data_IF_791247607781
#
_entry.id   IF_791247607781
#
_cell.length_a   1.000
_cell.length_b   1.000
_cell.length_c   1.000
_cell.angle_alpha   90.00
_cell.angle_beta   90.00
_cell.angle_gamma   90.00
#
_symmetry.space_group_name_H-M   'P 1'
#
loop_
_entity.id
_entity.type
_entity.pdbx_description
1 polymer ?
#
# COMPACT_ATOMS: atom_id res chain seq x y z
N UNK A 1 12.43 -69.00 11.32
CA UNK A 1 11.80 -69.24 12.05
C UNK A 1 11.62 -67.70 12.07
N UNK A 2 10.13 -67.81 12.50
CA UNK A 2 9.42 -66.07 13.27
C UNK A 2 9.85 -64.86 12.86
N UNK A 3 9.28 -63.80 11.93
CA UNK A 3 9.14 -62.56 12.28
C UNK A 3 8.67 -62.42 13.79
N UNK A 4 9.44 -61.00 13.58
CA UNK A 4 9.06 -60.20 14.91
C UNK A 4 10.11 -58.92 14.46
N UNK A 5 8.74 -57.60 13.96
CA UNK A 5 7.71 -57.07 14.76
C UNK A 5 8.42 -55.34 14.63
N UNK A 6 7.81 -54.59 13.99
CA UNK A 6 7.97 -53.14 14.16
C UNK A 6 8.47 -52.84 15.86
N UNK A 7 9.42 -52.07 15.06
CA UNK A 7 10.17 -51.11 16.22
C UNK A 7 9.88 -49.62 16.29
N UNK A 8 8.56 -49.42 16.78
CA UNK A 8 8.48 -47.84 16.52
C UNK A 8 9.10 -46.92 16.67
N UNK A 9 8.98 -46.12 15.82
CA UNK A 9 8.81 -44.33 16.13
C UNK A 9 8.06 -43.81 15.18
N UNK A 10 6.63 -43.70 15.24
CA UNK A 10 5.81 -42.46 14.65
C UNK A 10 6.69 -40.99 14.90
N UNK A 11 7.49 -40.66 14.05
CA UNK A 11 7.50 -39.11 13.64
C UNK A 11 7.01 -38.19 13.20
N UNK A 12 5.77 -38.23 13.16
CA UNK A 12 5.26 -37.28 12.55
C UNK A 12 5.81 -36.00 13.02
N UNK A 13 6.64 -35.58 12.47
CA UNK A 13 6.88 -33.75 12.25
C UNK A 13 5.91 -33.25 11.59
N UNK A 14 4.52 -32.99 11.98
CA UNK A 14 4.14 -32.02 11.71
C UNK A 14 4.11 -30.60 11.32
N UNK A 15 5.36 -30.37 9.49
CA UNK A 15 5.73 -29.51 9.29
C UNK A 15 4.48 -28.57 9.22
N UNK A 16 3.63 -28.14 10.55
CA UNK A 16 2.44 -26.69 10.38
C UNK A 16 3.12 -26.29 9.29
N UNK A 17 3.41 -25.69 8.52
CA UNK A 17 3.27 -24.07 7.54
C UNK A 17 2.34 -23.71 8.35
N UNK A 18 3.40 -22.95 9.30
CA UNK A 18 3.32 -21.02 9.75
C UNK A 18 2.75 -20.43 8.62
N UNK A 19 1.80 -20.12 8.20
CA UNK A 19 1.32 -19.51 6.96
C UNK A 19 1.28 -18.24 8.45
N UNK A 20 2.08 -17.36 8.63
CA UNK A 20 1.98 -15.98 9.36
C UNK A 20 1.35 -15.32 8.58
N UNK A 21 0.15 -15.04 9.34
CA UNK A 21 -0.99 -14.04 9.00
C UNK A 21 -0.58 -13.08 9.18
N UNK A 22 0.52 -12.31 8.16
CA UNK A 22 0.58 -10.75 8.48
C UNK A 22 -0.54 -10.60 8.14
N UNK A 23 -1.01 -9.51 9.76
CA UNK A 23 -1.60 -8.59 10.10
C UNK A 23 -1.65 -7.60 8.56
N UNK A 24 -2.66 -7.57 7.55
CA UNK A 24 -2.92 -6.25 7.01
C UNK A 24 -3.00 -5.13 7.57
N UNK A 25 -1.79 -4.49 7.71
CA UNK A 25 -2.00 -3.16 8.15
C UNK A 25 -1.83 -2.61 6.65
N UNK A 26 -3.07 -2.33 6.42
CA UNK A 26 -3.22 -1.21 5.46
C UNK A 26 -2.84 0.11 5.45
N UNK A 27 -1.32 0.23 5.10
CA UNK A 27 -0.21 0.72 4.79
C UNK A 27 -1.42 2.11 3.74
N UNK A 28 -1.48 3.16 4.33
CA UNK A 28 -1.85 4.10 3.26
C UNK A 28 -0.39 4.67 3.09
N UNK A 29 -0.24 4.09 2.09
CA UNK A 29 1.23 4.13 1.10
C UNK A 29 0.72 4.57 -0.13
N UNK A 30 -0.22 5.21 -0.60
CA UNK A 30 -1.00 6.06 -1.48
C UNK A 30 -0.97 5.41 -3.22
N UNK A 31 -1.23 4.35 -3.12
CA UNK A 31 -1.07 3.52 -4.45
C UNK A 31 -2.56 2.97 -4.96
N UNK A 32 -3.72 3.22 -4.37
CA UNK A 32 -4.76 3.60 -4.44
C UNK A 32 -5.89 4.37 -3.39
N UNK A 33 -7.27 5.11 -3.93
CA UNK A 33 -7.61 5.76 -3.36
C UNK A 33 -8.36 5.23 -1.60
N UNK A 34 -8.48 4.12 -1.39
CA UNK A 34 -8.58 3.44 -0.43
C UNK A 34 -7.30 3.49 0.23
N UNK A 35 -5.97 3.23 -0.43
CA UNK A 35 -4.37 3.66 0.45
C UNK A 35 -4.32 5.14 0.62
N UNK A 36 -4.87 5.63 -0.09
CA UNK A 36 -4.60 7.39 0.10
C UNK A 36 -3.95 8.04 1.16
N UNK A 37 -3.31 9.17 1.05
CA UNK A 37 -2.47 9.17 1.97
C UNK A 37 -3.01 10.42 2.54
N UNK A 38 -3.13 10.35 4.14
CA UNK A 38 -4.22 11.62 4.83
C UNK A 38 -3.13 12.29 4.95
N UNK A 39 -3.16 13.44 4.36
CA UNK A 39 -3.03 14.52 4.71
C UNK A 39 -3.19 16.31 5.01
N UNK A 40 -2.72 17.21 5.52
CA UNK A 40 -3.11 18.14 6.64
C UNK A 40 -3.05 19.39 5.53
N UNK A 41 -2.27 19.59 4.52
CA UNK A 41 -1.98 20.63 3.32
C UNK A 41 -1.51 20.10 2.39
N UNK A 42 -1.32 21.21 1.11
CA UNK A 42 -0.98 20.72 -0.31
C UNK A 42 0.42 20.08 -0.36
N UNK A 43 1.48 21.66 0.67
CA UNK A 43 2.58 21.31 1.04
C UNK A 43 3.04 19.89 1.25
N UNK A 44 2.44 19.40 2.13
CA UNK A 44 2.37 17.93 2.32
C UNK A 44 2.35 17.00 1.58
N UNK A 45 1.46 17.11 0.86
CA UNK A 45 1.43 16.31 -0.63
C UNK A 45 2.86 16.05 -1.36
N UNK A 46 3.31 17.32 -1.63
CA UNK A 46 4.05 17.59 -2.55
C UNK A 46 5.62 16.56 -1.51
N UNK A 47 5.81 17.23 -0.35
CA UNK A 47 6.50 16.90 0.29
C UNK A 47 6.90 15.19 0.16
N UNK A 48 5.59 14.68 0.60
CA UNK A 48 5.77 13.29 0.21
C UNK A 48 6.11 12.58 -1.12
N UNK A 49 5.10 13.09 -2.09
CA UNK A 49 5.40 12.56 -3.42
C UNK A 49 6.91 12.69 -3.68
N UNK A 50 7.75 13.89 -3.65
CA UNK A 50 8.93 13.85 -4.01
C UNK A 50 9.93 12.93 -3.01
N UNK A 51 9.40 12.52 -1.84
CA UNK A 51 10.20 11.38 -0.64
C UNK A 51 9.90 9.93 -1.08
N UNK A 52 9.31 10.23 -2.24
CA UNK A 52 8.93 8.54 -2.61
C UNK A 52 9.40 8.24 -3.73
N UNK A 53 9.51 9.29 -4.62
CA UNK A 53 10.40 9.33 -6.09
C UNK A 53 10.96 10.62 -5.96
N UNK A 54 12.49 10.89 -5.92
CA UNK A 54 12.95 11.92 -5.34
C UNK A 54 13.23 12.05 -7.24
N UNK A 55 13.72 11.25 -8.01
CA UNK A 55 14.03 11.62 -9.61
C UNK A 55 12.32 11.69 -10.64
N UNK A 56 11.44 11.41 -10.07
CA UNK A 56 9.93 11.83 -10.47
C UNK A 56 9.92 13.16 -11.29
N UNK A 57 9.42 13.34 -12.50
CA UNK A 57 8.85 14.60 -12.91
C UNK A 57 7.37 14.51 -12.82
N UNK A 58 6.69 15.70 -12.29
CA UNK A 58 5.37 15.95 -11.47
C UNK A 58 4.94 15.93 -13.19
N UNK A 59 3.64 14.74 -14.11
CA UNK A 59 3.38 15.11 -15.13
C UNK A 59 2.15 16.07 -14.83
N UNK A 60 1.14 15.50 -13.73
CA UNK A 60 -0.11 15.78 -14.20
C UNK A 60 -0.79 15.82 -12.12
N UNK A 61 -1.75 16.88 -11.97
CA UNK A 61 -2.53 16.59 -10.45
C UNK A 61 -3.72 16.45 -11.33
N UNK A 62 -4.77 15.88 -10.67
CA UNK A 62 -5.85 15.22 -10.37
C UNK A 62 -7.31 15.63 -9.23
N UNK A 63 -7.66 16.41 -9.66
CA UNK A 63 -9.17 16.71 -8.18
C UNK A 63 -10.09 15.23 -8.41
N UNK A 64 -10.27 14.34 -7.69
CA UNK A 64 -11.35 13.40 -7.85
C UNK A 64 -12.20 13.47 -6.29
N UNK A 65 -13.06 12.71 -6.81
CA UNK A 65 -14.53 12.22 -5.71
C UNK A 65 -14.44 11.08 -5.73
N UNK A 66 -14.61 9.87 -4.45
CA UNK A 66 -14.95 8.91 -4.73
C UNK A 66 -16.75 8.61 -4.53
N UNK A 67 -17.54 7.70 -4.76
CA UNK A 67 -18.90 7.47 -5.00
C UNK A 67 -19.52 8.07 -3.27
N UNK A 68 -18.52 8.42 -2.36
CA UNK A 68 -19.22 9.23 -1.32
C UNK A 68 -18.90 10.53 -1.00
N UNK A 69 -18.32 10.79 -2.07
CA UNK A 69 -17.88 12.38 -2.27
C UNK A 69 -17.02 12.97 -1.60
N UNK A 70 -16.11 12.16 -1.12
CA UNK A 70 -14.48 12.08 -0.66
C UNK A 70 -14.02 12.55 -1.39
N UNK A 71 -13.57 13.61 -0.96
CA UNK A 71 -12.33 14.52 -1.93
C UNK A 71 -10.66 13.64 -1.71
N UNK A 72 -10.03 13.51 -2.82
CA UNK A 72 -8.96 13.38 -3.49
C UNK A 72 -7.93 14.35 -4.07
N UNK A 73 -6.52 14.63 -3.87
CA UNK A 73 -5.63 14.92 -5.22
C UNK A 73 -5.12 13.55 -5.20
N UNK A 74 -5.48 13.17 -6.88
CA UNK A 74 -3.84 12.62 -7.28
C UNK A 74 -2.60 13.25 -8.11
N UNK A 75 -1.84 12.79 -7.37
CA UNK A 75 -0.89 13.37 -8.23
C UNK A 75 0.17 12.40 -9.37
N UNK A 76 0.25 12.67 -10.33
CA UNK A 76 0.73 11.37 -11.54
C UNK A 76 2.07 11.78 -12.13
N UNK A 77 3.43 10.86 -11.68
CA UNK A 77 4.38 11.14 -11.92
C UNK A 77 4.88 10.37 -12.38
N UNK A 78 5.83 11.39 -13.81
CA UNK A 78 6.62 9.90 -14.28
C UNK A 78 8.28 9.36 -14.02
N UNK A 79 8.75 8.49 -13.92
CA UNK A 79 9.72 7.96 -13.58
C UNK A 79 10.45 7.86 -14.37
N UNK A 80 12.30 7.85 -14.29
CA UNK A 80 13.13 8.03 -14.89
C UNK A 80 13.00 6.66 -16.27
N UNK A 81 12.89 6.25 -16.14
CA UNK A 81 12.32 4.86 -16.57
C UNK A 81 11.36 4.98 -18.22
N UNK A 82 10.47 5.75 -17.61
CA UNK A 82 9.15 6.51 -18.40
C UNK A 82 7.79 5.82 -17.82
N UNK A 83 8.19 5.12 -17.10
CA UNK A 83 6.97 4.43 -16.18
C UNK A 83 6.28 5.89 -15.69
N UNK A 84 4.67 5.78 -15.49
CA UNK A 84 3.89 6.49 -15.19
C UNK A 84 3.73 5.78 -13.63
N UNK A 85 3.43 6.98 -12.70
CA UNK A 85 3.21 6.66 -11.19
C UNK A 85 1.81 7.27 -10.66
N UNK A 86 0.96 7.14 -10.00
CA UNK A 86 0.13 7.93 -9.18
C UNK A 86 0.28 7.61 -7.31
N UNK A 87 0.20 9.26 -7.01
CA UNK A 87 0.08 9.09 -5.65
C UNK A 87 -1.33 9.62 -4.99
N UNK A 88 -2.07 9.29 -4.29
CA UNK A 88 -3.25 9.48 -4.08
C UNK A 88 -3.17 10.07 -2.26
N UNK A 89 -4.07 10.85 -2.46
CA UNK A 89 -3.88 11.52 -0.87
C UNK A 89 -5.38 11.85 -0.79
N UNK A 90 -5.94 11.89 0.44
CA UNK A 90 -6.72 12.24 1.01
C UNK A 90 -6.61 13.47 1.88
N UNK A 91 -7.83 14.29 1.09
CA UNK A 91 -7.60 15.72 1.07
C UNK A 91 -8.75 16.57 1.84
N UNK A 92 -9.68 15.75 2.70
CA UNK A 92 -10.76 15.86 3.49
C UNK A 92 -10.82 16.90 4.44
N UNK A 93 -9.36 16.54 4.80
CA UNK A 93 -8.93 17.70 6.06
C UNK A 93 -9.19 19.07 5.52
N UNK A 94 -8.72 19.55 4.66
CA UNK A 94 -9.09 20.84 3.93
C UNK A 94 -9.71 21.49 3.04
N UNK A 95 -9.93 20.94 2.11
CA UNK A 95 -10.74 20.50 0.86
C UNK A 95 -12.13 21.36 1.15
N UNK A 96 -12.60 21.93 0.81
CA UNK A 96 -13.88 22.93 0.59
C UNK A 96 -14.31 23.32 1.95
N UNK A 97 -13.01 23.80 2.72
CA UNK A 97 -13.66 24.97 4.14
C UNK A 97 -12.89 26.15 4.04
N UNK A 98 -13.61 27.36 3.95
CA UNK A 98 -13.31 28.28 3.76
C UNK A 98 -13.81 29.03 4.91
#
# INVERSE_FOLDING_TARGET
MKEIKYLFLITACFTLFNCVSTQNQTLNDGSSMEKAIKVSSVAEEYKIARNKCPDCQLESQTLSMDDKEKPFDILTYTKPNGEKVDYYFDISKFFGKF
#
